data_IF_962274440809
#
_entry.id   IF_962274440809
#
_cell.length_a   1.000
_cell.length_b   1.000
_cell.length_c   1.000
_cell.angle_alpha   90.00
_cell.angle_beta   90.00
_cell.angle_gamma   90.00
#
_symmetry.space_group_name_H-M   'P 1'
#
loop_
_entity.id
_entity.type
_entity.pdbx_description
1 polymer ?
#
# COMPACT_ATOMS: atom_id res chain seq x y z
N UNK A 1 -3.96 30.62 8.48
CA UNK A 1 -3.40 29.79 7.25
C UNK A 1 -4.63 29.12 7.22
N UNK A 2 -4.97 28.76 5.35
CA UNK A 2 -6.08 28.34 5.01
C UNK A 2 -5.93 26.44 4.98
N UNK A 3 -7.12 26.24 5.90
CA UNK A 3 -6.85 24.67 6.73
C UNK A 3 -6.92 23.31 5.02
N UNK A 4 -6.70 24.10 3.87
CA UNK A 4 -6.85 23.77 2.42
C UNK A 4 -5.27 23.11 2.25
N UNK A 5 -3.58 24.29 2.70
CA UNK A 5 -2.99 24.27 2.28
C UNK A 5 -1.99 22.98 3.35
N UNK A 6 -2.62 23.45 4.25
CA UNK A 6 -2.21 22.03 5.79
C UNK A 6 -2.39 20.53 4.78
N UNK A 7 -3.71 20.27 4.31
CA UNK A 7 -3.94 19.10 4.20
C UNK A 7 -2.97 18.76 2.88
N UNK A 8 -3.32 19.59 1.68
CA UNK A 8 -2.42 19.23 0.49
C UNK A 8 -1.28 18.94 0.48
N UNK A 9 -0.22 19.60 1.79
CA UNK A 9 1.01 19.53 2.35
C UNK A 9 1.08 18.23 3.13
N UNK A 10 -0.10 17.65 3.82
CA UNK A 10 0.11 16.07 4.28
C UNK A 10 0.00 15.49 3.23
N UNK A 11 -1.11 15.31 2.71
CA UNK A 11 -1.31 14.74 1.04
C UNK A 11 0.49 14.28 0.67
N UNK A 12 0.82 15.47 -0.06
CA UNK A 12 2.28 15.40 -0.39
C UNK A 12 3.29 14.72 0.49
N UNK A 13 2.99 15.04 1.16
CA UNK A 13 4.28 14.46 2.30
C UNK A 13 4.09 12.69 2.78
N UNK A 14 3.03 12.62 2.67
CA UNK A 14 2.51 11.12 2.73
C UNK A 14 2.93 10.31 1.67
N UNK A 15 2.52 10.84 0.46
CA UNK A 15 3.05 10.21 -0.40
C UNK A 15 4.96 10.51 -1.13
N UNK A 16 5.12 11.29 -0.61
CA UNK A 16 6.93 11.20 -0.82
C UNK A 16 7.75 9.94 0.42
N UNK A 17 6.28 9.05 1.04
CA UNK A 17 6.84 8.87 2.44
C UNK A 17 6.44 7.31 1.78
N UNK A 18 5.83 6.75 0.38
CA UNK A 18 5.59 5.54 0.00
C UNK A 18 6.79 4.93 -0.13
N UNK A 19 7.62 4.13 0.46
CA UNK A 19 8.81 3.28 0.05
C UNK A 19 8.60 3.09 -0.94
N UNK A 20 9.81 2.95 -2.16
CA UNK A 20 9.35 2.94 -3.47
C UNK A 20 9.48 1.04 -3.55
N UNK A 21 8.80 0.01 -3.68
CA UNK A 21 8.60 -0.70 -3.52
C UNK A 21 9.64 -1.35 -5.23
N UNK A 22 10.84 -1.89 -4.65
CA UNK A 22 11.47 -2.63 -5.81
C UNK A 22 11.60 -3.86 -5.42
N UNK A 23 10.89 -4.45 -6.51
CA UNK A 23 10.95 -6.30 -6.73
C UNK A 23 12.21 -6.66 -7.38
N UNK A 24 12.72 -7.36 -6.69
CA UNK A 24 14.31 -8.13 -6.90
C UNK A 24 13.69 -8.55 -8.07
N UNK A 25 14.60 -8.09 -9.11
CA UNK A 25 14.74 -9.07 -10.45
C UNK A 25 16.45 -9.67 -10.52
N UNK A 26 16.46 -10.58 -10.72
CA UNK A 26 17.85 -11.01 -10.61
C UNK A 26 18.05 -12.30 -11.76
N UNK A 27 19.10 -12.35 -12.75
CA UNK A 27 18.93 -13.22 -13.79
C UNK A 27 19.95 -14.46 -12.90
N UNK A 28 19.87 -15.56 -13.45
CA UNK A 28 20.78 -16.76 -13.35
C UNK A 28 20.79 -17.91 -14.83
N UNK A 29 21.82 -18.56 -15.22
CA UNK A 29 21.74 -19.40 -15.85
C UNK A 29 22.17 -20.73 -15.98
N UNK A 30 21.62 -21.38 -15.89
CA UNK A 30 21.90 -23.17 -15.21
C UNK A 30 21.63 -23.70 -16.76
N UNK A 31 22.54 -25.52 -17.13
CA UNK A 31 22.43 -26.18 -17.94
C UNK A 31 21.47 -25.85 -19.35
N UNK A 32 21.61 -24.82 -19.92
CA UNK A 32 21.07 -23.89 -21.41
C UNK A 32 20.24 -22.73 -20.99
N UNK A 33 19.22 -23.18 -19.65
CA UNK A 33 17.83 -22.26 -19.37
C UNK A 33 18.63 -20.82 -18.41
N UNK A 34 18.36 -19.70 -18.77
CA UNK A 34 18.30 -18.86 -18.85
C UNK A 34 17.04 -18.35 -17.79
N UNK A 35 16.95 -18.04 -16.71
CA UNK A 35 15.83 -18.14 -14.99
C UNK A 35 16.13 -16.38 -14.38
N UNK A 36 15.03 -15.79 -15.35
CA UNK A 36 14.91 -14.18 -14.29
C UNK A 36 13.96 -14.37 -12.89
N UNK A 37 14.43 -14.51 -11.83
CA UNK A 37 13.80 -14.49 -10.48
C UNK A 37 13.01 -13.25 -10.30
N UNK A 38 11.72 -13.03 -10.04
CA UNK A 38 11.07 -11.71 -9.07
C UNK A 38 10.52 -12.54 -7.80
N UNK A 39 10.93 -11.49 -7.22
CA UNK A 39 10.69 -11.58 -5.23
C UNK A 39 10.59 -10.23 -4.63
N UNK A 40 9.71 -10.04 -4.34
CA UNK A 40 9.65 -9.13 -3.33
C UNK A 40 11.16 -8.38 -2.46
N UNK A 41 11.54 -7.23 -2.32
CA UNK A 41 12.89 -6.61 -1.86
C UNK A 41 12.70 -6.39 0.04
N UNK A 42 10.96 -6.68 0.49
CA UNK A 42 10.35 -6.35 1.65
C UNK A 42 9.49 -6.91 2.08
N UNK A 43 9.19 -7.68 3.07
CA UNK A 43 8.56 -8.23 3.85
C UNK A 43 8.24 -7.50 5.50
N UNK A 44 6.34 -7.82 5.60
CA UNK A 44 6.32 -7.97 7.07
C UNK A 44 6.10 -8.98 8.14
N UNK A 45 7.19 -8.81 9.26
CA UNK A 45 6.71 -9.61 9.94
C UNK A 45 5.68 -10.76 10.04
N UNK A 46 5.93 -12.23 10.03
CA UNK A 46 4.41 -13.08 10.29
C UNK A 46 3.78 -13.09 8.92
N UNK A 47 3.85 -12.35 7.79
CA UNK A 47 3.38 -12.36 6.28
C UNK A 47 4.64 -13.82 5.83
N UNK A 48 4.09 -14.31 4.26
CA UNK A 48 4.39 -14.95 3.37
C UNK A 48 4.70 -14.68 2.41
N UNK A 49 6.51 -15.12 2.18
CA UNK A 49 6.98 -14.45 0.64
C UNK A 49 6.69 -15.39 -0.25
N UNK A 50 6.46 -14.91 -1.52
CA UNK A 50 6.16 -15.68 -2.96
C UNK A 50 7.18 -15.51 -4.00
N UNK A 51 7.83 -16.23 -4.28
CA UNK A 51 9.02 -16.01 -5.46
C UNK A 51 8.68 -16.39 -6.85
N UNK A 52 8.74 -15.54 -7.62
CA UNK A 52 8.52 -16.46 -8.61
C UNK A 52 9.73 -16.62 -9.95
N UNK A 53 9.78 -18.22 -10.81
CA UNK A 53 10.93 -18.01 -11.49
C UNK A 53 10.54 -18.38 -12.93
N UNK A 54 11.22 -17.18 -13.31
CA UNK A 54 10.59 -17.52 -14.74
C UNK A 54 12.02 -17.98 -16.33
N UNK A 55 11.91 -19.36 -16.06
CA UNK A 55 12.49 -20.06 -16.96
C UNK A 55 12.45 -19.90 -18.55
N UNK A 56 13.51 -19.73 -19.58
CA UNK A 56 12.71 -20.03 -21.09
C UNK A 56 14.55 -20.85 -21.31
N UNK A 57 14.39 -22.24 -21.47
CA UNK A 57 15.48 -22.85 -21.91
C UNK A 57 15.76 -22.48 -23.61
N UNK A 58 17.26 -22.26 -23.70
CA UNK A 58 17.90 -21.84 -24.87
C UNK A 58 18.53 -22.87 -25.82
N UNK A 59 18.62 -24.44 -25.23
CA UNK A 59 18.98 -25.20 -25.87
C UNK A 59 17.75 -26.00 -27.00
N UNK A 60 18.49 -26.82 -27.85
CA UNK A 60 17.96 -28.00 -28.74
C UNK A 60 16.75 -28.45 -28.22
N UNK A 61 17.32 -29.00 -27.14
CA UNK A 61 16.55 -30.32 -26.65
C UNK A 61 15.95 -29.57 -25.45
N UNK A 62 14.92 -31.09 -24.60
CA UNK A 62 13.98 -30.51 -23.21
C UNK A 62 15.48 -30.29 -21.94
N UNK A 63 15.37 -29.20 -21.25
CA UNK A 63 15.77 -29.29 -20.13
C UNK A 63 15.42 -29.78 -18.66
N UNK A 64 15.36 -30.71 -17.94
CA UNK A 64 15.09 -30.53 -16.22
C UNK A 64 15.56 -29.38 -15.59
N UNK A 65 14.25 -28.77 -14.83
CA UNK A 65 15.31 -27.99 -14.44
C UNK A 65 14.69 -27.67 -13.01
N UNK A 66 15.21 -27.50 -11.72
CA UNK A 66 14.81 -27.45 -10.67
C UNK A 66 15.29 -26.24 -10.03
N UNK A 67 14.41 -25.00 -9.33
CA UNK A 67 14.15 -23.89 -8.37
C UNK A 67 14.17 -24.65 -6.84
N UNK A 68 14.65 -23.83 -6.48
CA UNK A 68 14.96 -23.88 -5.05
C UNK A 68 15.13 -22.95 -3.96
N UNK A 69 14.43 -22.27 -2.65
CA UNK A 69 14.78 -21.49 -2.33
C UNK A 69 15.67 -22.47 -0.30
N UNK A 70 16.69 -21.73 -0.18
CA UNK A 70 17.40 -22.20 1.06
C UNK A 70 17.90 -20.93 1.77
N UNK A 71 17.48 -21.20 3.33
CA UNK A 71 18.02 -20.06 4.23
C UNK A 71 19.46 -20.41 4.72
N UNK A 72 20.42 -19.15 4.54
CA UNK A 72 21.09 -18.63 4.80
C UNK A 72 21.99 -19.45 6.85
N UNK A 73 22.78 -19.41 7.16
CA UNK A 73 23.26 -20.21 8.46
C UNK A 73 22.45 -18.74 9.14
N UNK A 74 21.98 -18.82 10.04
CA UNK A 74 21.61 -17.88 11.23
C UNK A 74 19.73 -17.40 10.52
N UNK A 75 19.66 -17.63 9.35
CA UNK A 75 18.35 -17.03 8.91
C UNK A 75 17.21 -18.19 9.36
N UNK A 76 17.50 -18.75 9.87
CA UNK A 76 16.37 -19.91 10.61
C UNK A 76 15.91 -19.47 11.76
N UNK A 77 16.34 -18.35 12.51
CA UNK A 77 15.34 -17.72 13.37
C UNK A 77 14.41 -16.85 12.61
N UNK A 78 14.23 -16.46 11.31
CA UNK A 78 13.62 -15.68 10.87
C UNK A 78 12.36 -15.71 9.62
N UNK A 79 13.19 -17.01 8.88
CA UNK A 79 12.28 -18.03 7.88
C UNK A 79 11.38 -19.13 8.42
N UNK A 80 10.44 -19.78 8.25
CA UNK A 80 10.13 -20.95 8.21
C UNK A 80 10.26 -21.67 6.35
N UNK A 81 10.30 -22.16 6.31
CA UNK A 81 10.70 -22.42 4.70
C UNK A 81 9.34 -23.54 3.87
N UNK A 82 9.01 -23.40 3.49
CA UNK A 82 7.90 -24.55 2.71
C UNK A 82 8.88 -26.15 2.59
N UNK A 83 7.90 -27.37 2.77
CA UNK A 83 8.49 -28.57 2.30
C UNK A 83 7.24 -28.93 1.12
N UNK A 84 7.61 -29.42 0.38
CA UNK A 84 9.28 -29.38 -0.35
C UNK A 84 9.31 -27.21 -0.62
N UNK A 85 10.66 -27.43 -0.83
CA UNK A 85 11.43 -26.33 -0.61
C UNK A 85 11.86 -26.07 -2.10
N UNK A 86 11.44 -27.31 -2.99
CA UNK A 86 12.49 -27.23 -4.18
C UNK A 86 11.20 -27.37 -4.95
N UNK A 87 10.96 -27.11 -6.35
CA UNK A 87 10.12 -27.07 -7.36
C UNK A 87 11.03 -27.68 -8.39
N UNK A 88 10.42 -28.56 -9.52
CA UNK A 88 11.39 -29.02 -10.65
C UNK A 88 10.15 -29.24 -11.97
N UNK A 89 10.57 -28.99 -12.89
CA UNK A 89 9.84 -29.18 -14.24
C UNK A 89 10.40 -29.60 -15.17
N UNK A 90 10.07 -29.68 -16.59
CA UNK A 90 11.00 -30.00 -18.01
C UNK A 90 10.37 -28.54 -18.40
N UNK A 91 11.44 -27.99 -19.61
CA UNK A 91 11.75 -26.89 -19.95
C UNK A 91 11.41 -27.35 -21.28
N UNK A 92 10.54 -27.25 -22.05
CA UNK A 92 10.75 -27.72 -23.74
C UNK A 92 11.94 -27.44 -24.11
N UNK A 93 12.45 -27.65 -25.24
CA UNK A 93 13.64 -26.79 -25.94
C UNK A 93 13.25 -25.55 -26.93
N UNK A 94 13.64 -24.22 -25.97
CA UNK A 94 13.36 -23.51 -26.89
C UNK A 94 12.27 -22.62 -26.06
N UNK A 95 11.65 -23.41 -25.30
CA UNK A 95 10.39 -22.68 -24.32
C UNK A 95 10.02 -22.17 -23.15
N UNK A 96 9.46 -21.60 -22.93
CA UNK A 96 9.03 -20.60 -21.35
C UNK A 96 8.21 -21.58 -20.59
N UNK A 97 8.62 -21.40 -19.13
CA UNK A 97 7.87 -21.91 -18.04
C UNK A 97 7.61 -20.84 -16.85
N UNK A 98 7.07 -20.95 -16.17
CA UNK A 98 6.72 -20.44 -14.95
C UNK A 98 6.54 -21.11 -13.34
N UNK A 99 7.45 -20.70 -12.61
CA UNK A 99 7.93 -21.62 -11.82
C UNK A 99 7.46 -20.58 -10.30
N UNK A 100 6.74 -21.23 -8.99
CA UNK A 100 6.72 -20.09 -7.94
C UNK A 100 7.05 -21.24 -6.74
N UNK A 101 7.97 -20.57 -6.06
CA UNK A 101 8.09 -21.18 -4.54
C UNK A 101 7.37 -20.45 -3.85
N UNK A 102 6.67 -21.18 -2.93
CA UNK A 102 5.27 -20.24 -2.30
C UNK A 102 5.20 -20.75 -0.59
N UNK A 103 5.00 -19.77 0.27
CA UNK A 103 4.87 -20.53 1.61
C UNK A 103 6.10 -19.93 2.62
N UNK A 104 7.44 -19.51 2.07
CA UNK A 104 8.66 -18.57 3.06
C UNK A 104 7.97 -17.93 3.59
N UNK A 105 7.46 -18.52 4.76
CA UNK A 105 6.82 -17.45 5.92
C UNK A 105 8.08 -17.08 6.70
N UNK A 106 7.43 -15.68 7.40
CA UNK A 106 8.99 -14.83 8.37
C UNK A 106 8.21 -15.18 9.58
N UNK A 107 8.57 -15.04 10.74
CA UNK A 107 8.47 -15.31 11.39
C UNK A 107 7.58 -14.13 12.12
N UNK A 108 6.30 -14.15 13.28
CA UNK A 108 6.15 -12.91 13.77
C UNK A 108 7.04 -12.35 14.91
N UNK A 109 7.90 -13.00 15.26
CA UNK A 109 9.11 -12.20 16.25
C UNK A 109 10.42 -11.94 15.56
N UNK A 110 10.49 -12.39 14.18
CA UNK A 110 11.87 -12.27 13.32
C UNK A 110 12.59 -10.79 13.69
N UNK A 111 14.14 -10.83 13.50
CA UNK A 111 14.97 -9.76 13.87
C UNK A 111 14.03 -8.94 12.63
N UNK A 112 14.10 -7.52 13.17
CA UNK A 112 13.64 -6.47 11.72
C UNK A 112 15.00 -6.56 10.91
N UNK A 113 15.59 -5.81 10.22
CA UNK A 113 16.74 -5.73 8.96
C UNK A 113 16.79 -6.10 7.99
N UNK A 114 17.70 -6.45 7.16
CA UNK A 114 18.23 -7.40 6.16
C UNK A 114 18.68 -8.54 6.51
N UNK A 115 17.57 -9.69 5.97
CA UNK A 115 18.02 -10.89 6.28
C UNK A 115 18.58 -11.67 4.48
N UNK A 116 19.29 -12.40 4.19
CA UNK A 116 19.36 -12.98 2.91
C UNK A 116 18.93 -14.56 3.17
N UNK A 117 18.52 -14.62 2.28
CA UNK A 117 17.93 -16.07 1.25
C UNK A 117 18.66 -16.44 0.29
N UNK A 118 18.84 -17.69 0.23
CA UNK A 118 19.81 -17.66 -1.27
C UNK A 118 18.71 -19.32 -1.94
N UNK A 119 18.71 -18.36 -3.47
CA UNK A 119 17.68 -19.39 -4.85
C UNK A 119 18.87 -19.70 -5.28
N UNK A 120 18.40 -21.31 -5.49
CA UNK A 120 19.33 -22.08 -6.06
C UNK A 120 18.63 -22.81 -7.47
N UNK A 121 19.44 -22.64 -8.27
CA UNK A 121 18.59 -23.08 -9.95
C UNK A 121 19.88 -24.35 -10.33
N UNK A 122 19.09 -25.14 -10.66
CA UNK A 122 19.70 -26.05 -10.97
C UNK A 122 18.98 -27.27 -12.19
N UNK A 123 20.06 -27.24 -13.05
CA UNK A 123 19.73 -27.66 -14.77
C UNK A 123 20.58 -28.30 -15.04
N UNK A 124 20.72 -29.71 -16.15
CA UNK A 124 21.68 -30.51 -16.24
C UNK A 124 23.04 -30.95 -15.58
N UNK A 125 22.75 -30.54 -14.77
CA UNK A 125 24.42 -30.85 -13.53
C UNK A 125 24.70 -29.52 -13.10
N UNK A 126 24.55 -28.27 -13.65
CA UNK A 126 24.68 -27.00 -12.86
C UNK A 126 23.93 -26.42 -12.52
N UNK A 127 24.36 -25.87 -11.48
CA UNK A 127 23.99 -25.31 -10.41
C UNK A 127 24.40 -23.66 -10.29
N UNK A 128 23.59 -22.86 -10.34
CA UNK A 128 23.83 -21.51 -10.02
C UNK A 128 22.96 -20.86 -8.23
N UNK A 129 23.16 -20.21 -7.86
CA UNK A 129 23.50 -19.40 -6.56
C UNK A 129 22.65 -17.71 -7.12
N UNK A 130 22.00 -16.99 -6.07
CA UNK A 130 21.27 -15.93 -6.12
C UNK A 130 21.30 -15.80 -4.98
N UNK A 131 21.71 -14.78 -4.43
CA UNK A 131 21.74 -14.40 -3.22
C UNK A 131 20.43 -13.27 -3.29
N UNK A 132 19.54 -13.55 -2.29
CA UNK A 132 18.12 -12.76 -2.58
C UNK A 132 18.12 -11.78 -0.89
N UNK A 133 18.60 -11.15 -0.86
CA UNK A 133 18.07 -9.23 0.48
C UNK A 133 16.87 -9.54 0.54
N UNK A 134 16.09 -9.57 1.76
CA UNK A 134 14.82 -8.96 2.01
C UNK A 134 14.92 -8.38 3.42
N UNK A 135 14.56 -7.59 3.18
CA UNK A 135 14.23 -6.15 4.26
C UNK A 135 12.98 -7.10 5.18
N UNK A 136 13.08 -6.95 6.38
CA UNK A 136 12.11 -7.53 7.09
C UNK A 136 11.64 -5.80 8.06
N UNK A 137 10.71 -5.46 7.91
CA UNK A 137 9.43 -4.61 8.55
C UNK A 137 9.41 -5.05 9.43
N UNK A 138 8.89 -4.26 10.66
CA UNK A 138 8.11 -4.35 11.96
C UNK A 138 6.65 -4.33 11.28
N UNK A 139 5.97 -5.67 11.98
CA UNK A 139 4.73 -6.32 11.68
C UNK A 139 3.93 -4.80 12.28
N UNK A 140 2.48 -4.55 12.01
CA UNK A 140 1.72 -3.93 12.43
C UNK A 140 1.35 -3.98 13.95
N UNK A 141 1.44 -3.35 14.69
CA UNK A 141 1.33 -3.46 16.12
C UNK A 141 -0.26 -3.81 15.96
N UNK A 142 -0.98 -3.90 15.29
CA UNK A 142 -2.22 -3.68 15.22
C UNK A 142 -2.81 -4.66 14.28
N UNK A 143 -4.09 -5.32 14.23
CA UNK A 143 -4.17 -6.50 13.33
C UNK A 143 -4.79 -5.82 12.33
N UNK A 144 -4.50 -6.00 10.96
CA UNK A 144 -4.88 -5.93 9.82
C UNK A 144 -6.52 -4.95 9.74
N UNK A 145 -7.48 -6.24 10.32
CA UNK A 145 -8.50 -5.87 10.02
C UNK A 145 -9.12 -4.82 11.16
N UNK A 146 -8.22 -4.27 11.80
CA UNK A 146 -8.62 -3.14 12.95
C UNK A 146 -8.24 -2.21 12.47
N UNK A 147 -7.03 -1.95 11.77
CA UNK A 147 -6.85 -0.82 10.70
C UNK A 147 -8.02 -0.27 9.61
N UNK A 148 -8.78 -1.39 8.99
CA UNK A 148 -9.66 -1.32 8.37
C UNK A 148 -11.23 -0.65 8.98
N UNK A 149 -11.21 -0.59 10.26
CA UNK A 149 -11.86 -0.11 11.33
C UNK A 149 -11.59 1.43 12.67
N UNK A 150 -10.06 1.64 12.23
CA UNK A 150 -9.57 2.78 13.06
C UNK A 150 -10.00 3.54 11.92
N UNK A 151 -9.51 3.13 11.06
CA UNK A 151 -8.80 4.63 9.56
C UNK A 151 -10.08 5.22 9.40
N UNK A 152 -10.93 4.60 8.82
CA UNK A 152 -12.27 5.10 8.72
C UNK A 152 -13.06 6.13 9.96
N UNK A 153 -12.91 5.33 10.99
CA UNK A 153 -13.56 5.91 11.95
C UNK A 153 -12.79 7.14 12.41
N UNK A 154 -11.45 7.37 12.47
CA UNK A 154 -10.78 8.55 12.78
C UNK A 154 -10.81 9.33 11.66
N UNK A 155 -11.09 9.16 10.67
CA UNK A 155 -11.32 10.29 9.60
C UNK A 155 -12.93 10.34 9.73
N UNK A 156 -13.69 10.26 9.77
CA UNK A 156 -14.93 10.39 10.39
C UNK A 156 -15.24 11.19 11.29
N UNK A 157 -14.61 10.96 12.58
CA UNK A 157 -14.53 11.70 13.52
C UNK A 157 -14.10 13.11 13.69
N UNK A 158 -12.58 13.31 12.50
CA UNK A 158 -12.00 14.55 12.38
C UNK A 158 -13.02 15.30 11.58
N UNK A 159 -13.95 15.22 10.62
CA UNK A 159 -14.93 15.47 9.84
C UNK A 159 -16.12 15.69 11.07
N UNK A 160 -16.47 15.01 11.46
CA UNK A 160 -17.24 15.54 12.77
C UNK A 160 -16.82 16.81 13.64
N UNK A 161 -15.94 16.89 13.95
CA UNK A 161 -15.15 17.87 14.83
C UNK A 161 -14.91 19.03 13.85
N UNK A 162 -14.44 18.95 12.84
CA UNK A 162 -14.56 20.15 11.74
C UNK A 162 -16.04 20.62 11.50
N UNK A 163 -16.99 20.17 11.31
CA UNK A 163 -18.51 20.25 11.32
C UNK A 163 -19.02 21.01 11.96
N UNK A 164 -18.58 20.93 13.38
CA UNK A 164 -19.11 21.09 14.75
C UNK A 164 -18.50 22.75 15.02
N UNK A 165 -17.07 22.85 14.58
CA UNK A 165 -16.49 24.45 14.22
C UNK A 165 -17.05 25.13 13.34
N UNK A 166 -17.96 24.49 12.39
CA UNK A 166 -18.26 25.12 11.41
C UNK A 166 -19.97 25.60 11.47
N UNK A 167 -20.57 24.69 11.92
CA UNK A 167 -22.09 24.98 12.52
C UNK A 167 -22.18 26.16 13.31
N UNK A 168 -21.31 26.79 14.21
CA UNK A 168 -21.85 27.74 14.65
C UNK A 168 -21.65 29.32 13.57
N UNK A 169 -21.04 28.90 12.67
CA UNK A 169 -20.79 30.70 11.10
C UNK A 169 -22.25 30.45 10.78
N UNK A 170 -23.11 28.50 10.37
CA UNK A 170 -23.98 29.07 9.84
C UNK A 170 -25.25 28.84 10.66
N UNK A 171 -24.80 29.23 12.42
CA UNK A 171 -25.84 29.75 12.98
C UNK A 171 -26.55 31.58 13.23
N UNK A 172 -25.35 31.74 12.84
CA UNK A 172 -25.05 33.43 12.73
C UNK A 172 -26.58 34.11 12.16
N UNK A 173 -27.27 35.02 12.46
CA UNK A 173 -28.51 35.92 11.62
C UNK A 173 -27.70 36.68 11.03
N UNK A 174 -28.52 36.26 9.79
CA UNK A 174 -28.32 36.14 8.08
C UNK A 174 -27.13 35.47 7.43
N UNK A 175 -27.15 34.27 8.20
CA UNK A 175 -26.11 33.32 7.03
C UNK A 175 -27.41 32.58 5.97
N UNK A 176 -28.85 32.74 6.35
CA UNK A 176 -29.59 31.64 5.38
C UNK A 176 -29.98 32.80 5.14
N UNK A 177 -30.13 33.33 3.82
CA UNK A 177 -30.27 34.80 2.78
C UNK A 177 -31.71 33.57 1.98
N UNK A 178 -32.62 33.58 1.85
CA UNK A 178 -33.68 32.71 1.24
C UNK A 178 -32.92 33.55 -0.54
N UNK A 179 -33.02 32.81 -1.30
CA UNK A 179 -32.56 33.52 -2.88
C UNK A 179 -33.17 34.44 -3.26
N UNK A 180 -34.47 35.14 -2.99
CA UNK A 180 -35.19 36.21 -3.18
C UNK A 180 -34.68 36.85 -2.43
N UNK A 181 -34.57 37.45 -1.17
CA UNK A 181 -34.05 38.30 -0.27
C UNK A 181 -33.09 39.58 -0.60
N UNK A 182 -34.32 40.51 -1.20
CA UNK A 182 -33.61 42.00 -1.43
C UNK A 182 -32.38 42.23 -0.75
N UNK A 183 -31.32 42.50 -1.15
CA UNK A 183 -29.78 43.24 -0.57
C UNK A 183 -30.06 44.19 -0.24
N UNK A 184 -30.49 45.06 0.73
CA UNK A 184 -30.86 46.29 1.66
C UNK A 184 -29.93 46.87 2.58
N UNK A 185 -28.42 46.96 1.40
CA UNK A 185 -27.21 48.27 2.38
C UNK A 185 -27.31 48.55 3.86
N UNK A 186 -26.74 48.22 4.95
CA UNK A 186 -26.63 49.11 6.22
C UNK A 186 -26.48 50.60 6.01
N UNK A 187 -27.47 50.90 5.82
CA UNK A 187 -27.62 52.79 5.62
C UNK A 187 -28.73 53.27 5.23
N UNK A 188 -29.58 53.01 4.49
CA UNK A 188 -31.07 54.01 4.17
C UNK A 188 -32.03 53.13 5.00
N UNK A 189 -32.60 54.37 5.97
CA UNK A 189 -33.91 54.66 6.41
C UNK A 189 -34.88 55.30 5.41
N UNK A 190 -35.86 53.95 5.38
CA UNK A 190 -37.20 54.10 4.47
C UNK A 190 -37.82 55.48 5.42
N UNK A 191 -38.48 56.47 4.07
CA UNK A 191 -39.39 57.16 4.48
C UNK A 191 -40.14 57.04 4.84
N UNK A 192 -41.13 57.92 5.81
CA UNK A 192 -41.75 57.94 7.03
C UNK A 192 -43.28 57.83 6.27
N UNK A 193 -43.91 56.88 6.04
CA UNK A 193 -45.37 57.07 6.29
C UNK A 193 -46.07 58.14 7.29
N UNK A 194 -46.97 58.78 6.94
CA UNK A 194 -47.46 59.60 7.71
C UNK A 194 -48.66 59.47 8.00
N UNK A 195 -49.82 59.04 9.14
CA UNK A 195 -50.58 58.70 9.13
C UNK A 195 -51.58 59.93 8.72
N UNK A 196 -52.79 60.30 8.35
CA UNK A 196 -53.35 61.09 8.02
C UNK A 196 -54.53 60.32 9.07
N UNK A 197 -54.78 60.93 9.83
CA UNK A 197 -56.38 61.01 11.18
C UNK A 197 -56.85 61.87 10.42
N UNK A 198 -58.11 60.86 9.68
CA UNK A 198 -59.91 60.86 9.47
C UNK A 198 -60.58 60.84 10.64
N UNK A 199 -61.22 62.18 11.65
CA UNK A 199 -62.02 62.20 12.65
C UNK A 199 -63.18 61.63 12.13
N UNK A 200 -64.13 60.63 13.08
CA UNK A 200 -65.36 60.77 13.31
C UNK A 200 -65.63 61.03 14.38
N UNK A 201 -66.42 61.78 15.05
CA UNK A 201 -66.91 62.11 16.12
C UNK A 201 -68.74 61.71 15.90
N UNK A 202 -69.25 61.46 16.67
CA UNK A 202 -70.92 61.00 16.98
C UNK A 202 -71.97 61.61 16.01
#
# INVERSE_FOLDING_TARGET
>A
MRPTAVFLAAVILSSTLCVESRALNADASAGGCSVTIFAPDWIWQGETINIMAVARNNSASDAKLAVAAACEAGAEEVFIMPQPSDVSTVVPAGGKVRLAISGIRVLPNARTGISTLSIHVASGGDLARIEYPVSIIRGSLVEKGMWSILLPALVAFLWSAALLLVLPRYSERGAWKRPSAVFVPEGESHPVDTPTHERTTA
#
